data_IF_796950072049
#
_entry.id   IF_796950072049
#
_cell.length_a   1.000
_cell.length_b   1.000
_cell.length_c   1.000
_cell.angle_alpha   90.00
_cell.angle_beta   90.00
_cell.angle_gamma   90.00
#
_symmetry.space_group_name_H-M   'P 1'
#
loop_
_entity.id
_entity.type
_entity.pdbx_description
1 polymer ?
#
# COMPACT_ATOMS: atom_id res chain seq x y z
N UNK A 1 0.83 -4.14 17.79
CA UNK A 1 1.18 -2.79 16.75
C UNK A 1 2.72 -2.42 17.24
N UNK A 2 3.59 -2.21 15.96
CA UNK A 2 4.52 -1.56 16.28
C UNK A 2 4.71 -0.64 16.47
N UNK A 3 5.36 -0.02 17.71
CA UNK A 3 5.59 1.48 18.84
C UNK A 3 6.18 2.31 17.99
N UNK A 4 6.51 2.45 16.83
CA UNK A 4 6.97 3.81 15.90
C UNK A 4 6.32 4.69 15.44
N UNK A 5 6.69 6.15 15.29
CA UNK A 5 6.33 7.20 14.78
C UNK A 5 6.06 7.22 13.51
N UNK A 6 4.52 7.53 13.10
CA UNK A 6 4.66 8.00 11.69
C UNK A 6 4.28 8.75 11.07
N UNK A 7 4.95 9.03 9.54
CA UNK A 7 5.11 10.09 8.83
C UNK A 7 4.25 9.77 7.77
N UNK A 8 3.04 11.10 7.66
CA UNK A 8 1.56 10.23 6.86
C UNK A 8 1.25 11.57 5.61
N UNK A 9 0.96 11.49 4.70
CA UNK A 9 1.00 12.40 3.75
C UNK A 9 -0.38 12.92 3.53
N UNK A 10 -0.47 14.07 4.28
CA UNK A 10 -1.86 14.75 4.25
C UNK A 10 -2.57 15.35 2.58
N UNK A 11 -3.84 15.42 1.85
CA UNK A 11 -4.28 16.16 1.25
C UNK A 11 -5.60 15.83 1.14
N UNK A 12 -5.63 17.22 0.48
CA UNK A 12 -7.67 17.69 0.16
C UNK A 12 -7.92 17.07 -0.96
N UNK A 13 -8.92 16.93 -1.37
CA UNK A 13 -9.81 16.34 -2.51
C UNK A 13 -11.13 17.60 -2.95
N UNK A 14 -11.18 17.94 -4.14
CA UNK A 14 -12.18 18.59 -4.46
C UNK A 14 -12.26 18.87 -5.92
N UNK A 15 -13.24 18.44 -6.53
CA UNK A 15 -13.40 18.42 -7.95
C UNK A 15 -12.43 17.52 -8.82
N UNK A 16 -12.38 16.38 -8.34
CA UNK A 16 -11.16 15.55 -8.86
C UNK A 16 -9.70 15.99 -8.85
N UNK A 17 -9.55 16.94 -7.84
CA UNK A 17 -8.13 17.62 -8.14
C UNK A 17 -7.53 17.24 -6.90
N UNK A 18 -6.38 17.14 -6.17
CA UNK A 18 -5.33 16.98 -5.45
C UNK A 18 -5.18 18.38 -4.94
N UNK A 19 -5.25 18.68 -3.40
CA UNK A 19 -4.56 20.08 -3.09
C UNK A 19 -3.90 19.39 -1.67
N UNK A 20 -3.08 20.43 -1.11
CA UNK A 20 -2.91 20.32 0.36
C UNK A 20 -3.65 20.18 1.45
N UNK A 21 -3.77 19.29 1.90
CA UNK A 21 -5.04 19.24 3.16
C UNK A 21 -6.03 20.28 3.29
N UNK A 22 -5.72 21.41 3.68
CA UNK A 22 -6.02 22.67 4.21
C UNK A 22 -7.30 22.67 2.35
N UNK A 23 -7.05 22.66 2.29
CA UNK A 23 -7.41 22.92 0.39
C UNK A 23 -6.83 24.07 -0.25
N UNK A 24 -5.97 24.85 0.28
CA UNK A 24 -5.04 26.49 -0.17
C UNK A 24 -4.50 25.97 -1.19
N UNK A 25 -3.48 24.96 -1.80
CA UNK A 25 -2.89 25.04 -2.62
C UNK A 25 -3.33 23.93 -3.22
N UNK A 26 -3.27 24.05 -4.43
CA UNK A 26 -3.53 22.89 -5.70
C UNK A 26 -2.33 22.22 -5.97
N UNK A 27 -2.43 20.98 -6.24
CA UNK A 27 -1.08 20.00 -6.94
C UNK A 27 -1.40 20.33 -8.56
N UNK A 28 -0.24 20.11 -8.84
CA UNK A 28 -0.04 20.18 -10.64
C UNK A 28 0.16 19.00 -11.04
N UNK A 29 0.21 17.92 -9.83
CA UNK A 29 -0.05 16.32 -10.32
C UNK A 29 -1.14 15.45 -9.97
N UNK A 30 -1.42 14.47 -10.45
CA UNK A 30 -2.71 13.60 -9.82
C UNK A 30 -1.78 13.01 -8.63
N UNK A 31 -3.38 12.75 -7.91
CA UNK A 31 -3.04 12.31 -6.62
C UNK A 31 -2.39 10.74 -6.25
N UNK A 32 -2.42 9.90 -7.19
CA UNK A 32 -2.23 8.39 -7.30
C UNK A 32 -0.45 8.94 -7.62
N UNK A 33 0.02 9.72 -7.78
CA UNK A 33 1.28 10.43 -8.18
C UNK A 33 2.34 10.38 -7.05
N UNK A 34 1.66 11.16 -6.38
CA UNK A 34 1.67 12.48 -5.52
C UNK A 34 1.72 11.11 -4.20
N UNK A 35 0.93 10.10 -4.14
CA UNK A 35 0.80 9.59 -3.14
C UNK A 35 2.04 8.33 -3.53
N UNK A 36 1.70 7.82 -4.79
CA UNK A 36 2.81 6.84 -4.32
C UNK A 36 4.18 7.04 -4.65
N UNK A 37 4.71 8.73 -4.42
CA UNK A 37 5.78 8.97 -4.43
C UNK A 37 6.44 9.17 -3.27
N UNK A 38 5.40 9.63 -2.69
CA UNK A 38 5.93 9.38 -0.76
C UNK A 38 5.98 8.54 -0.23
N UNK A 39 4.90 7.57 -0.95
CA UNK A 39 4.62 5.82 -0.27
C UNK A 39 6.03 5.43 -0.62
N UNK A 40 6.30 5.01 -1.56
CA UNK A 40 7.43 4.32 -2.33
C UNK A 40 8.77 5.41 -1.54
N UNK A 41 8.71 6.02 -0.64
CA UNK A 41 10.26 7.08 -0.16
C UNK A 41 9.90 7.06 1.53
N UNK A 42 8.76 6.10 1.61
CA UNK A 42 8.78 6.34 2.88
C UNK A 42 7.86 6.53 4.23
N UNK A 43 6.90 7.42 3.25
CA UNK A 43 5.46 7.38 3.80
C UNK A 43 4.96 6.71 4.32
N UNK A 44 4.47 6.31 5.97
CA UNK A 44 4.05 5.27 6.28
C UNK A 44 1.97 5.17 6.21
N UNK A 45 1.65 6.10 5.66
CA UNK A 45 -0.03 6.24 5.57
C UNK A 45 -0.05 7.13 4.79
N UNK A 46 -1.41 7.57 4.08
CA UNK A 46 -1.56 8.90 3.00
C UNK A 46 -3.18 8.87 4.00
N UNK A 47 -3.62 10.44 4.52
CA UNK A 47 -4.68 10.91 4.51
C UNK A 47 -5.20 12.13 3.51
N UNK A 48 -6.27 11.41 3.12
CA UNK A 48 -7.26 11.79 2.09
C UNK A 48 -8.56 13.02 2.72
N UNK A 49 -8.08 14.17 2.91
CA UNK A 49 -9.49 14.76 3.40
C UNK A 49 -10.55 15.37 1.84
N UNK A 50 -11.89 14.46 2.31
CA UNK A 50 -12.57 15.28 1.17
C UNK A 50 -13.47 16.55 1.55
N UNK A 51 -13.35 17.75 0.47
CA UNK A 51 -13.59 19.00 0.60
C UNK A 51 -14.63 19.10 -0.85
N UNK A 52 -15.59 17.99 -0.72
CA UNK A 52 -16.31 18.11 -1.92
C UNK A 52 -17.95 19.16 -1.47
N UNK A 53 -18.66 19.58 -2.20
CA UNK A 53 -19.46 20.34 -2.04
C UNK A 53 -21.13 19.74 -2.12
N UNK A 54 -20.80 19.25 -3.40
CA UNK A 54 -22.04 18.60 -4.05
C UNK A 54 -21.66 16.58 -3.86
N UNK A 55 -22.83 16.20 -4.00
CA UNK A 55 -22.78 14.82 -4.04
C UNK A 55 -22.13 14.20 -5.20
N UNK A 56 -22.33 14.60 -6.38
CA UNK A 56 -21.60 14.23 -7.37
C UNK A 56 -20.09 14.36 -7.22
N UNK A 57 -19.48 15.32 -7.18
CA UNK A 57 -18.21 15.36 -6.60
C UNK A 57 -17.38 14.63 -5.39
N UNK A 58 -18.60 14.19 -4.40
CA UNK A 58 -18.07 13.51 -3.35
C UNK A 58 -17.82 11.94 -4.23
N UNK A 59 -18.90 11.90 -4.88
CA UNK A 59 -18.52 10.58 -5.47
C UNK A 59 -17.43 10.48 -6.31
N UNK A 60 -17.07 11.16 -6.73
CA UNK A 60 -15.42 11.15 -8.09
C UNK A 60 -14.55 11.17 -6.82
N UNK A 61 -14.22 11.93 -5.87
CA UNK A 61 -13.55 11.93 -4.27
C UNK A 61 -13.64 10.41 -4.18
N UNK A 62 -14.57 9.79 -3.82
CA UNK A 62 -14.61 7.89 -3.59
C UNK A 62 -13.90 7.20 -4.56
N UNK A 63 -14.06 7.73 -6.36
CA UNK A 63 -13.71 7.08 -7.31
C UNK A 63 -11.84 7.40 -6.68
N UNK A 64 -11.33 8.59 -6.64
CA UNK A 64 -10.26 9.03 -6.26
C UNK A 64 -9.20 8.04 -4.83
N UNK A 65 -10.07 7.63 -3.95
CA UNK A 65 -9.76 6.95 -2.91
C UNK A 65 -9.60 5.68 -3.07
N UNK A 66 -10.71 4.97 -4.02
CA UNK A 66 -10.23 3.78 -4.86
C UNK A 66 -9.31 3.39 -5.79
N UNK A 67 -8.74 4.48 -6.71
CA UNK A 67 -7.83 4.35 -7.46
C UNK A 67 -6.41 4.75 -6.53
N UNK A 68 -6.50 5.66 -5.55
CA UNK A 68 -5.23 5.80 -4.72
C UNK A 68 -4.78 4.52 -3.74
N UNK A 69 -6.02 3.25 -3.42
CA UNK A 69 -5.59 2.17 -2.93
C UNK A 69 -5.54 1.44 -3.80
N UNK A 70 -5.43 1.04 -4.93
CA UNK A 70 -4.77 0.38 -5.94
C UNK A 70 -3.66 1.07 -6.50
N UNK A 71 -3.05 1.84 -5.89
CA UNK A 71 -1.50 2.48 -6.51
C UNK A 71 -0.70 2.55 -5.46
N UNK A 72 -0.90 2.71 -3.91
CA UNK A 72 0.16 2.14 -3.10
C UNK A 72 -0.76 1.39 -2.08
N UNK A 73 0.35 0.46 -1.71
CA UNK A 73 0.64 -0.23 -0.60
C UNK A 73 -0.18 -0.15 1.06
N UNK A 74 0.36 1.64 1.18
CA UNK A 74 0.19 1.96 2.62
C UNK A 74 -1.19 2.35 3.05
N UNK A 75 -1.58 2.32 4.21
CA UNK A 75 -2.86 2.35 4.48
C UNK A 75 -3.38 3.91 4.21
N UNK A 76 -4.62 3.96 4.10
CA UNK A 76 -5.08 5.51 3.54
C UNK A 76 -6.56 5.50 4.83
N UNK A 77 -6.07 6.67 5.14
CA UNK A 77 -7.01 7.73 6.34
C UNK A 77 -8.24 8.42 5.40
N UNK A 78 -9.45 8.40 5.56
CA UNK A 78 -10.00 9.17 5.03
C UNK A 78 -11.52 9.61 5.57
N UNK A 79 -11.66 10.84 5.11
CA UNK A 79 -12.76 11.82 5.93
C UNK A 79 -13.15 13.10 5.43
N UNK A 80 -13.63 14.35 6.07
CA UNK A 80 -14.39 15.15 5.81
C UNK A 80 -15.93 15.27 5.45
N UNK A 81 -16.40 14.91 4.73
CA UNK A 81 -18.00 14.84 3.85
C UNK A 81 -18.36 13.91 4.24
N UNK A 82 -18.53 13.88 5.71
CA UNK A 82 -19.13 12.53 6.04
C UNK A 82 -21.01 13.34 6.47
N UNK A 83 -21.76 12.74 6.21
CA UNK A 83 -23.16 13.34 6.47
C UNK A 83 -24.03 11.82 6.93
N UNK A 84 -23.62 10.77 6.63
CA UNK A 84 -24.80 9.88 7.15
C UNK A 84 -23.57 8.38 7.22
N UNK A 85 -24.03 7.40 7.92
CA UNK A 85 -23.17 5.74 8.01
C UNK A 85 -23.20 5.51 7.13
N UNK A 86 -23.91 5.14 5.52
CA UNK A 86 -23.00 5.09 4.02
C UNK A 86 -22.04 5.30 3.60
N UNK A 87 -21.76 6.78 4.05
CA UNK A 87 -20.57 7.39 3.68
C UNK A 87 -19.35 7.21 4.27
N UNK A 88 -19.58 6.83 5.68
CA UNK A 88 -18.15 5.68 6.00
C UNK A 88 -18.17 4.52 5.76
N UNK A 89 -19.19 3.92 4.92
CA UNK A 89 -19.07 2.72 4.32
C UNK A 89 -18.60 2.74 3.24
N UNK A 90 -19.25 4.02 2.56
CA UNK A 90 -18.65 4.18 1.00
C UNK A 90 -16.69 4.41 1.07
N UNK A 91 -16.35 5.18 2.05
CA UNK A 91 -15.12 5.02 2.47
C UNK A 91 -14.03 4.04 2.26
N UNK A 92 -14.74 3.26 3.66
CA UNK A 92 -13.85 1.87 3.81
C UNK A 92 -14.21 0.98 2.71
N UNK A 93 -15.37 1.06 2.16
CA UNK A 93 -15.42 -0.11 0.70
C UNK A 93 -14.39 0.66 -0.24
N UNK A 94 -13.86 1.60 -0.20
CA UNK A 94 -13.14 2.52 -1.48
C UNK A 94 -11.63 2.38 -0.88
N UNK A 95 -11.51 1.30 0.26
CA UNK A 95 -9.80 1.11 0.24
C UNK A 95 -9.47 1.63 1.50
N UNK A 96 -10.17 3.14 2.44
CA UNK A 96 -9.69 3.38 3.38
C UNK A 96 -9.58 1.97 4.72
N UNK A 97 -8.30 2.24 5.19
CA UNK A 97 -8.70 1.47 6.55
C UNK A 97 -9.22 2.29 8.17
N UNK A 98 -9.38 3.67 7.81
CA UNK A 98 -10.10 3.91 8.65
C UNK A 98 -10.82 5.14 8.40
N UNK A 99 -12.01 5.57 8.96
CA UNK A 99 -12.82 6.75 8.69
C UNK A 99 -12.49 7.85 9.63
N UNK A 100 -12.09 9.00 9.62
CA UNK A 100 -12.14 10.34 10.36
C UNK A 100 -13.36 10.93 10.36
N UNK A 101 -14.37 11.46 11.65
CA UNK A 101 -15.34 11.88 12.15
C UNK A 101 -15.23 13.07 12.16
N UNK A 102 -15.35 14.44 12.30
CA UNK A 102 -15.36 15.79 12.63
C UNK A 102 -16.41 15.86 13.66
N UNK A 103 -15.77 15.81 14.85
CA UNK A 103 -16.55 16.55 15.88
C UNK A 103 -16.90 17.85 16.40
N UNK A 104 -16.59 18.84 15.66
CA UNK A 104 -17.44 19.82 15.53
C UNK A 104 -19.24 19.74 15.10
N UNK A 105 -19.13 18.38 14.26
CA UNK A 105 -20.32 18.22 14.00
C UNK A 105 -20.94 17.22 14.53
N UNK A 106 -22.53 17.98 15.39
CA UNK A 106 -23.30 16.48 16.21
C UNK A 106 -23.20 15.25 15.36
N UNK A 107 -24.09 15.85 14.07
CA UNK A 107 -24.47 14.35 13.30
C UNK A 107 -23.10 12.89 13.39
N UNK A 108 -21.92 14.03 13.58
CA UNK A 108 -20.91 12.71 13.23
C UNK A 108 -20.58 12.38 14.62
N UNK A 109 -20.26 13.11 15.61
CA UNK A 109 -20.56 12.44 17.34
C UNK A 109 -21.54 11.61 17.17
N UNK A 110 -23.00 11.58 17.22
CA UNK A 110 -24.03 10.98 17.30
C UNK A 110 -24.07 9.47 15.98
N UNK A 111 -23.62 9.48 15.40
CA UNK A 111 -23.33 8.53 14.79
C UNK A 111 -21.94 7.75 14.90
N UNK A 112 -20.42 8.24 15.89
CA UNK A 112 -19.85 7.66 15.86
C UNK A 112 -19.99 6.03 16.74
N UNK A 113 -20.78 5.74 17.24
CA UNK A 113 -21.25 4.74 18.37
C UNK A 113 -21.29 3.36 17.11
N UNK A 114 -22.90 3.93 16.56
CA UNK A 114 -23.08 3.00 15.35
C UNK A 114 -21.67 2.73 14.25
N UNK A 115 -20.78 3.67 14.08
CA UNK A 115 -20.32 3.27 12.63
C UNK A 115 -19.36 2.64 13.88
N UNK A 116 -18.62 2.46 15.02
CA UNK A 116 -17.55 1.99 15.37
C UNK A 116 -18.57 0.25 15.17
N UNK A 117 -19.24 0.22 16.82
CA UNK A 117 -20.16 -0.88 16.42
C UNK A 117 -20.43 -1.85 15.38
N UNK A 118 -20.63 -1.28 14.35
CA UNK A 118 -20.56 -1.45 12.91
C UNK A 118 -19.22 -2.31 11.94
N UNK A 119 -18.69 -1.48 11.81
CA UNK A 119 -17.02 -1.41 11.64
C UNK A 119 -15.73 -1.75 11.72
N UNK A 120 -15.93 -1.65 13.84
CA UNK A 120 -14.53 -1.47 14.04
C UNK A 120 -13.88 -0.44 14.83
N UNK A 121 -13.85 -0.24 16.26
CA UNK A 121 -13.61 0.83 16.42
C UNK A 121 -11.90 1.51 16.01
N UNK A 122 -11.26 0.56 15.51
CA UNK A 122 -9.80 0.56 15.07
C UNK A 122 -9.97 1.02 13.81
N UNK A 123 -11.58 1.33 13.08
CA UNK A 123 -11.08 2.14 11.36
C UNK A 123 -12.44 3.59 11.67
N UNK A 124 -12.53 3.27 12.92
CA UNK A 124 -13.22 5.51 13.17
C UNK A 124 -12.09 5.92 14.54
N UNK A 125 -11.43 7.24 13.78
CA UNK A 125 -11.01 7.89 14.31
C UNK A 125 -12.03 9.29 14.99
N UNK A 126 -11.46 10.15 15.36
CA UNK A 126 -11.87 11.51 16.13
C UNK A 126 -11.30 12.18 15.27
N UNK A 127 -11.57 13.33 14.17
CA UNK A 127 -10.56 14.31 13.69
C UNK A 127 -11.47 15.65 14.71
N UNK A 128 -10.37 16.58 15.37
CA UNK A 128 -10.57 17.63 16.34
C UNK A 128 -10.06 19.08 15.40
N UNK A 129 -11.16 19.76 15.45
CA UNK A 129 -10.84 21.12 14.68
C UNK A 129 -9.80 22.29 15.15
N UNK A 130 -9.28 21.89 16.49
CA UNK A 130 -8.96 22.83 17.45
C UNK A 130 -8.53 21.90 18.64
N UNK A 131 -7.96 22.46 19.69
CA UNK A 131 -7.34 22.39 20.85
C UNK A 131 -8.12 22.17 21.84
N UNK A 132 -9.52 23.05 21.54
CA UNK A 132 -10.17 22.74 22.64
C UNK A 132 -11.50 21.85 22.90
N UNK A 133 -11.02 20.86 22.15
CA UNK A 133 -11.90 19.07 22.07
C UNK A 133 -11.22 18.42 22.56
N UNK A 134 -9.80 18.78 22.83
CA UNK A 134 -9.51 17.49 23.48
C UNK A 134 -10.05 17.27 24.78
N UNK A 135 -10.86 18.15 26.04
CA UNK A 135 -11.19 17.98 27.00
C UNK A 135 -12.07 16.86 27.30
N UNK A 136 -12.65 16.85 26.16
CA UNK A 136 -13.84 15.58 25.35
C UNK A 136 -13.04 14.12 24.69
N UNK A 137 -11.90 14.00 24.78
CA UNK A 137 -11.73 13.02 23.95
C UNK A 137 -11.79 11.72 24.68
N UNK A 138 -11.74 11.65 25.33
CA UNK A 138 -12.57 10.56 26.77
C UNK A 138 -13.75 10.00 25.91
N UNK A 139 -14.77 11.46 25.84
CA UNK A 139 -16.31 11.12 25.43
C UNK A 139 -16.07 10.31 23.79
N UNK A 140 -15.22 10.87 23.08
CA UNK A 140 -15.04 10.29 21.76
C UNK A 140 -14.76 8.66 21.97
N UNK A 141 -14.07 8.32 22.94
CA UNK A 141 -13.13 7.21 22.53
C UNK A 141 -14.03 6.27 23.25
N UNK A 142 -15.01 6.49 24.09
CA UNK A 142 -16.62 5.46 24.60
C UNK A 142 -17.06 5.63 23.54
N UNK A 143 -17.32 6.56 22.97
CA UNK A 143 -17.89 6.44 21.31
C UNK A 143 -17.40 5.31 20.42
N UNK A 144 -15.91 5.05 20.55
CA UNK A 144 -15.54 4.33 19.53
C UNK A 144 -14.72 4.63 18.74
N UNK A 145 -14.20 5.82 18.95
CA UNK A 145 -13.16 6.66 18.23
C UNK A 145 -11.74 6.06 19.01
N UNK A 146 -10.72 5.46 18.08
CA UNK A 146 -9.49 4.90 18.47
C UNK A 146 -8.26 5.94 18.35
N UNK A 147 -8.13 6.86 17.61
CA UNK A 147 -7.19 8.08 17.58
C UNK A 147 -7.62 9.05 17.22
N UNK A 148 -7.24 10.23 17.91
CA UNK A 148 -7.49 12.13 17.93
C UNK A 148 -6.82 12.31 16.68
N UNK A 149 -7.56 12.79 15.60
CA UNK A 149 -6.81 13.48 14.91
C UNK A 149 -6.73 15.44 14.69
N UNK A 150 -5.75 15.96 15.88
CA UNK A 150 -6.21 17.34 15.88
C UNK A 150 -5.22 18.10 14.77
N UNK A 151 -5.66 19.39 14.78
CA UNK A 151 -5.52 20.53 14.29
C UNK A 151 -4.78 21.29 15.55
N UNK A 152 -3.41 21.85 15.43
CA UNK A 152 -3.09 22.46 16.46
C UNK A 152 -2.89 24.40 16.07
N UNK A 153 -3.09 25.06 16.82
CA UNK A 153 -3.21 26.40 16.83
C UNK A 153 -2.56 27.10 15.89
N UNK A 154 -1.29 26.49 16.32
CA UNK A 154 0.10 27.37 15.32
C UNK A 154 0.83 26.11 15.01
N UNK A 155 1.61 26.40 13.57
CA UNK A 155 2.65 25.00 13.13
C UNK A 155 3.56 24.13 14.22
N UNK A 156 3.54 24.74 15.11
CA UNK A 156 4.74 24.60 16.05
C UNK A 156 3.49 24.66 17.49
N UNK A 157 3.08 23.67 18.08
CA UNK A 157 2.28 23.29 19.73
C UNK A 157 3.15 24.04 20.83
N UNK A 158 2.49 24.63 21.54
CA UNK A 158 3.29 25.25 22.45
C UNK A 158 3.31 23.92 23.36
N UNK A 159 4.48 24.10 24.25
CA UNK A 159 3.98 22.53 25.59
C UNK A 159 2.89 22.60 26.70
N UNK A 160 2.10 23.75 26.48
CA UNK A 160 0.75 23.70 27.06
C UNK A 160 0.24 22.85 26.20
N UNK A 161 -0.06 23.01 24.78
CA UNK A 161 -0.91 21.52 23.95
C UNK A 161 -0.38 20.52 23.81
N UNK A 162 0.82 20.41 24.09
CA UNK A 162 1.25 18.76 24.40
C UNK A 162 1.49 18.17 25.47
N UNK A 163 1.23 18.99 26.07
CA UNK A 163 0.47 18.88 27.85
C UNK A 163 -0.57 18.22 27.65
N UNK A 164 -1.62 18.84 27.18
CA UNK A 164 -3.14 18.85 27.26
C UNK A 164 -3.56 17.29 26.39
N UNK A 165 -2.39 17.22 25.37
CA UNK A 165 -2.99 15.56 24.45
C UNK A 165 -1.91 15.27 25.00
N UNK A 166 -0.55 14.86 25.99
CA UNK A 166 -0.46 13.45 27.02
C UNK A 166 -1.21 13.46 28.34
N UNK A 167 -1.87 15.13 28.71
CA UNK A 167 -2.75 14.19 29.71
C UNK A 167 -4.47 13.81 29.27
N UNK A 168 -4.51 13.96 27.65
CA UNK A 168 -6.13 13.06 27.16
C UNK A 168 -5.81 11.80 27.53
N UNK A 169 -4.50 11.13 27.26
CA UNK A 169 -4.03 9.62 27.62
C UNK A 169 -4.97 8.92 26.16
N UNK A 170 -5.29 9.46 25.20
CA UNK A 170 -5.62 8.40 23.87
C UNK A 170 -4.73 9.35 22.59
N UNK A 171 -4.37 8.21 21.55
CA UNK A 171 -3.49 8.33 20.68
C UNK A 171 -3.76 9.36 19.96
N UNK A 172 -2.80 10.13 19.44
CA UNK A 172 -2.95 11.39 18.33
C UNK A 172 -2.24 11.45 17.26
N UNK A 173 -2.88 11.63 15.84
CA UNK A 173 -2.00 12.07 15.12
C UNK A 173 -2.34 13.79 14.88
N UNK A 174 -1.22 14.41 14.53
CA UNK A 174 -1.33 15.70 14.29
C UNK A 174 -0.71 16.67 13.00
N UNK A 175 -1.15 17.51 12.50
CA UNK A 175 -1.09 18.38 11.33
C UNK A 175 0.45 18.57 11.47
N UNK A 176 1.34 18.75 10.65
CA UNK A 176 2.74 19.44 10.55
C UNK A 176 3.06 20.03 8.82
N UNK A 177 3.38 20.94 8.45
CA UNK A 177 3.64 21.74 7.23
C UNK A 177 3.78 23.08 7.76
N UNK A 178 4.20 23.61 5.98
CA UNK A 178 4.59 25.01 5.76
C UNK A 178 6.02 25.35 6.09
N UNK A 179 6.97 24.03 6.23
CA UNK A 179 8.72 24.33 5.94
C UNK A 179 9.07 23.92 4.88
N UNK A 180 10.37 24.91 4.11
CA UNK A 180 10.57 24.60 3.16
C UNK A 180 11.64 23.91 2.87
N UNK A 181 12.46 23.27 4.20
CA UNK A 181 13.79 22.26 4.50
C UNK A 181 13.51 21.35 5.33
N UNK A 182 14.07 19.90 4.58
CA UNK A 182 13.41 19.06 5.52
C UNK A 182 14.27 19.24 7.06
N UNK A 183 15.12 19.24 6.97
CA UNK A 183 15.84 19.99 8.38
C UNK A 183 14.97 20.60 9.12
N UNK A 184 13.92 21.87 8.73
CA UNK A 184 13.22 22.66 9.61
C UNK A 184 11.93 21.68 9.84
N UNK A 185 11.21 20.69 8.91
CA UNK A 185 10.54 19.95 9.20
C UNK A 185 10.71 18.84 10.08
N UNK A 186 11.84 17.86 9.98
CA UNK A 186 12.32 16.91 11.03
C UNK A 186 12.24 17.78 12.42
N UNK A 187 12.98 18.94 12.85
CA UNK A 187 12.99 19.62 13.87
C UNK A 187 11.42 19.95 14.43
N UNK A 188 10.68 20.26 13.59
CA UNK A 188 9.02 20.27 14.11
C UNK A 188 8.71 18.89 14.43
N UNK A 189 9.15 18.54 13.81
CA UNK A 189 8.33 16.63 14.14
C UNK A 189 9.66 15.83 15.52
N UNK A 190 10.35 16.57 15.68
CA UNK A 190 10.85 16.15 17.45
C UNK A 190 10.09 16.62 17.60
N UNK A 191 9.49 17.75 18.03
CA UNK A 191 9.15 18.81 19.49
C UNK A 191 7.94 17.74 19.89
N UNK A 192 7.03 17.20 17.97
CA UNK A 192 5.75 16.95 18.27
C UNK A 192 5.73 15.74 19.01
N UNK A 193 7.04 14.46 18.68
CA UNK A 193 7.23 13.31 18.71
C UNK A 193 7.65 13.60 20.45
N UNK A 194 8.29 14.38 20.83
CA UNK A 194 8.48 14.51 22.39
C UNK A 194 6.95 14.18 23.06
N UNK A 195 5.85 14.06 23.00
CA UNK A 195 4.70 13.63 23.24
C UNK A 195 4.93 12.35 23.03
N UNK A 196 4.83 11.28 24.01
CA UNK A 196 4.54 9.68 23.78
C UNK A 196 3.16 9.58 23.00
N UNK A 197 1.73 10.18 23.19
CA UNK A 197 0.72 10.00 22.75
C UNK A 197 0.61 10.38 21.11
N UNK A 198 1.19 11.67 21.17
CA UNK A 198 1.67 11.53 19.76
C UNK A 198 1.84 10.50 18.58
N UNK A 199 1.24 9.51 18.01
CA UNK A 199 1.78 8.55 17.29
C UNK A 199 2.11 9.07 15.79
N UNK A 200 1.80 9.98 14.92
CA UNK A 200 1.86 10.30 13.53
C UNK A 200 1.66 11.25 13.54
N UNK A 201 2.40 11.91 12.07
CA UNK A 201 2.09 13.52 11.78
C UNK A 201 1.73 13.18 10.54
N UNK A 202 0.71 14.65 10.24
CA UNK A 202 0.09 14.24 9.09
C UNK A 202 0.61 15.64 8.00
N UNK A 203 1.63 15.61 7.14
CA UNK A 203 2.33 16.00 6.17
C UNK A 203 1.81 16.71 5.33
N UNK A 204 1.74 18.10 5.51
CA UNK A 204 1.73 19.16 3.98
C UNK A 204 3.15 19.19 3.56
N UNK A 205 3.50 18.56 2.18
CA UNK A 205 4.78 18.91 1.90
C UNK A 205 4.10 19.63 0.27
N UNK A 206 5.75 19.84 -0.04
CA UNK A 206 5.48 20.84 -1.57
C UNK A 206 5.78 19.81 -3.04
N UNK A 207 4.91 19.78 -3.75
CA UNK A 207 5.45 18.45 -4.86
C UNK A 207 6.75 17.82 -5.32
N UNK A 208 7.60 18.93 -5.04
CA UNK A 208 9.10 18.30 -5.15
C UNK A 208 9.95 18.24 -4.21
N UNK A 209 8.95 18.16 -2.52
CA UNK A 209 9.24 16.96 -1.90
C UNK A 209 9.21 15.91 -1.21
N UNK A 210 7.91 15.96 -2.19
CA UNK A 210 7.33 13.97 -1.74
C UNK A 210 8.24 13.07 -1.50
N UNK A 211 9.14 12.85 -1.72
CA UNK A 211 10.47 11.79 -1.72
C UNK A 211 11.36 11.79 -0.64
N UNK A 212 10.77 12.76 0.43
CA UNK A 212 11.99 13.21 1.77
C UNK A 212 11.57 12.50 2.78
N UNK A 213 10.64 11.59 2.82
CA UNK A 213 9.90 10.96 4.30
C UNK A 213 11.00 10.12 4.70
N UNK A 214 11.99 9.51 3.92
CA UNK A 214 12.76 8.72 4.62
C UNK A 214 13.70 9.33 4.88
N UNK A 215 14.43 10.53 4.48
CA UNK A 215 14.95 11.70 5.03
C UNK A 215 14.80 11.95 6.28
N UNK A 216 13.72 12.49 6.53
CA UNK A 216 13.27 12.85 7.95
C UNK A 216 13.14 11.83 9.10
N UNK A 217 12.70 10.52 8.55
CA UNK A 217 12.94 9.09 9.32
C UNK A 217 14.56 9.16 9.38
N UNK A 218 15.27 9.30 9.16
CA UNK A 218 17.02 8.54 9.30
C UNK A 218 16.79 10.13 10.34
N UNK A 219 16.73 11.33 9.53
CA UNK A 219 16.82 12.70 10.76
C UNK A 219 16.11 12.45 12.45
N UNK A 220 15.05 11.78 12.52
CA UNK A 220 14.44 11.09 13.78
C UNK A 220 14.91 10.33 14.30
N UNK A 221 15.19 9.47 13.67
CA UNK A 221 16.28 8.31 14.02
C UNK A 221 16.99 8.48 14.60
N UNK A 222 18.18 9.38 14.06
CA UNK A 222 19.43 9.95 14.58
C UNK A 222 19.48 10.65 16.14
N UNK A 223 18.04 11.36 16.39
CA UNK A 223 17.11 12.29 17.70
C UNK A 223 16.80 10.67 18.60
N UNK A 224 16.91 9.63 18.48
CA UNK A 224 16.29 8.38 18.93
C UNK A 224 15.09 8.70 19.09
N UNK A 225 14.01 8.77 18.11
CA UNK A 225 12.88 8.67 17.60
C UNK A 225 12.52 7.66 16.77
N UNK A 226 12.07 6.63 17.57
CA UNK A 226 11.69 5.67 16.59
C UNK A 226 10.72 5.55 15.52
N UNK A 227 11.25 5.09 14.42
CA UNK A 227 10.69 5.31 13.12
C UNK A 227 10.92 4.47 11.85
N UNK A 228 9.78 4.08 11.23
CA UNK A 228 10.08 2.61 10.53
C UNK A 228 11.32 3.00 9.05
N UNK A 229 12.27 2.68 9.54
CA UNK A 229 13.36 2.35 8.78
C UNK A 229 13.91 0.93 9.01
N UNK A 230 14.91 0.92 7.63
CA UNK A 230 15.72 -0.67 7.47
C UNK A 230 16.84 -0.97 8.99
N UNK A 231 17.04 -1.26 9.36
CA UNK A 231 17.82 -1.62 10.15
C UNK A 231 18.09 -3.08 9.93
N UNK A 232 19.23 -3.49 10.01
CA UNK A 232 20.27 -4.74 10.15
C UNK A 232 20.30 -5.15 11.53
N UNK A 233 19.79 -6.59 11.55
CA UNK A 233 20.14 -7.11 12.83
C UNK A 233 21.68 -7.93 13.16
N UNK A 234 22.42 -8.07 12.05
CA UNK A 234 23.34 -8.13 11.25
C UNK A 234 24.65 -7.55 11.08
N UNK A 235 25.43 -7.45 11.73
CA UNK A 235 26.53 -6.22 11.61
C UNK A 235 27.31 -6.76 10.44
N UNK A 236 27.82 -5.82 9.27
CA UNK A 236 28.50 -5.96 7.75
C UNK A 236 29.59 -6.80 8.26
N UNK A 237 30.45 -6.46 9.10
CA UNK A 237 31.53 -7.44 9.47
C UNK A 237 31.48 -9.13 9.61
N UNK A 238 30.23 -9.35 9.91
CA UNK A 238 29.88 -10.88 9.83
C UNK A 238 29.52 -11.45 8.32
N UNK A 239 29.37 -10.79 7.69
CA UNK A 239 28.69 -11.55 6.11
C UNK A 239 30.09 -11.66 5.58
N UNK A 240 29.69 -12.91 4.78
CA UNK A 240 30.61 -13.49 3.97
C UNK A 240 30.85 -12.64 3.21
N UNK A 241 31.99 -11.68 2.60
CA UNK A 241 32.35 -11.16 0.84
C UNK A 241 33.32 -12.01 0.22
N UNK A 242 32.75 -11.80 -1.11
CA UNK A 242 33.96 -12.94 -2.01
C UNK A 242 34.93 -12.17 -2.02
N UNK A 243 36.09 -13.15 -3.06
CA UNK A 243 37.39 -12.41 -3.46
C UNK A 243 37.84 -10.98 -3.43
N UNK A 244 36.13 -10.08 -3.94
CA UNK A 244 36.24 -8.58 -4.83
C UNK A 244 35.75 -7.68 -3.56
N UNK A 245 35.32 -8.25 -2.46
CA UNK A 245 35.12 -7.80 -0.83
C UNK A 245 33.36 -7.51 -1.27
N UNK A 246 33.00 -7.91 -2.26
CA UNK A 246 31.64 -8.27 -2.55
C UNK A 246 30.26 -9.08 -1.79
N UNK A 247 29.25 -8.86 -2.07
CA UNK A 247 28.05 -9.65 -1.55
C UNK A 247 27.34 -9.96 -2.55
N UNK A 248 26.87 -11.09 -2.97
CA UNK A 248 25.81 -11.40 -4.26
C UNK A 248 24.12 -11.11 -3.42
N UNK A 249 23.82 -10.29 -4.58
CA UNK A 249 22.33 -9.80 -4.07
C UNK A 249 21.51 -10.31 -5.30
N UNK A 250 20.58 -11.27 -4.73
CA UNK A 250 19.59 -11.71 -5.71
C UNK A 250 18.05 -10.97 -5.18
N UNK A 251 17.48 -10.47 -6.49
CA UNK A 251 16.52 -9.46 -6.17
C UNK A 251 14.95 -9.75 -6.56
N UNK A 252 14.03 -9.67 -5.74
CA UNK A 252 12.92 -10.94 -6.29
C UNK A 252 11.11 -9.80 -5.99
N UNK A 253 10.41 -9.95 -6.92
CA UNK A 253 8.96 -8.59 -6.50
C UNK A 253 8.69 -9.27 -5.64
N UNK A 254 8.35 -8.28 -4.51
CA UNK A 254 7.33 -8.68 -3.81
C UNK A 254 5.80 -9.17 -4.15
N UNK A 255 5.27 -8.90 -4.92
CA UNK A 255 4.00 -9.46 -5.18
C UNK A 255 3.98 -10.81 -6.06
N UNK A 256 4.52 -10.48 -7.17
CA UNK A 256 4.94 -11.89 -7.63
C UNK A 256 5.68 -13.39 -7.23
N UNK A 257 6.49 -12.99 -6.50
CA UNK A 257 7.87 -13.47 -6.08
C UNK A 257 8.83 -13.78 -7.49
N UNK A 258 8.85 -13.16 -8.03
CA UNK A 258 9.99 -13.19 -9.54
C UNK A 258 11.27 -13.17 -9.35
N UNK A 259 12.00 -13.88 -9.62
CA UNK A 259 13.18 -13.20 -9.43
C UNK A 259 13.44 -12.51 -10.98
N UNK A 260 13.88 -10.99 -10.24
CA UNK A 260 13.87 -9.99 -11.27
C UNK A 260 15.43 -9.69 -11.85
N UNK A 261 16.89 -10.06 -10.91
CA UNK A 261 18.33 -9.58 -11.39
C UNK A 261 18.48 -10.29 -10.28
N UNK A 262 20.22 -10.51 -10.44
CA UNK A 262 20.97 -10.67 -9.71
C UNK A 262 22.41 -9.80 -9.57
N UNK A 263 22.70 -8.56 -8.24
CA UNK A 263 23.71 -7.77 -8.40
C UNK A 263 24.60 -7.79 -7.31
N UNK A 264 25.56 -6.95 -7.17
CA UNK A 264 26.39 -7.31 -5.94
C UNK A 264 26.11 -5.70 -5.21
N UNK A 265 26.49 -6.03 -3.93
CA UNK A 265 27.21 -4.78 -2.89
C UNK A 265 27.95 -4.92 -2.05
N UNK A 266 28.71 -3.50 -2.12
CA UNK A 266 29.94 -3.40 -1.02
C UNK A 266 28.90 -2.66 -0.01
N UNK A 267 30.20 -2.69 1.43
CA UNK A 267 29.44 -1.99 2.69
C UNK A 267 28.32 -0.73 2.14
N UNK A 268 29.19 0.35 1.72
CA UNK A 268 28.47 1.60 1.09
C UNK A 268 27.11 1.41 0.54
N UNK A 269 26.98 0.63 -0.52
CA UNK A 269 26.12 0.04 -0.79
C UNK A 269 24.59 -0.43 -0.34
N UNK A 270 25.36 -0.99 0.75
CA UNK A 270 24.30 -1.91 1.29
C UNK A 270 23.74 -0.64 2.65
N UNK A 271 24.55 0.05 3.24
CA UNK A 271 24.26 1.70 3.97
C UNK A 271 23.34 2.42 2.99
N UNK A 272 23.40 2.25 2.16
CA UNK A 272 23.23 3.29 0.93
C UNK A 272 21.36 2.52 1.15
N UNK A 273 21.35 1.31 0.60
CA UNK A 273 19.78 0.64 0.70
C UNK A 273 19.27 0.97 1.94
N UNK A 274 19.77 0.61 3.44
CA UNK A 274 19.30 0.94 4.66
C UNK A 274 18.81 2.74 4.54
N UNK A 275 19.34 3.16 4.31
CA UNK A 275 19.38 4.87 4.82
C UNK A 275 18.28 5.18 3.87
N UNK A 276 17.86 5.24 2.30
CA UNK A 276 17.29 5.52 1.15
C UNK A 276 16.11 4.41 1.31
N UNK A 277 16.09 3.30 1.63
CA UNK A 277 14.93 2.17 0.83
C UNK A 277 14.81 2.18 -0.12
N UNK A 278 15.62 2.57 -1.49
CA UNK A 278 16.11 2.44 -2.66
C UNK A 278 17.07 1.45 -2.98
N UNK A 279 17.12 0.61 -3.74
CA UNK A 279 18.29 -0.45 -4.01
C UNK A 279 19.58 -0.08 -4.56
N UNK A 280 20.49 0.15 -4.12
CA UNK A 280 21.81 0.84 -4.37
C UNK A 280 22.79 -0.50 -4.16
N UNK A 281 23.57 -0.90 -5.67
CA UNK A 281 24.39 -1.37 -5.66
C UNK A 281 25.76 -1.41 -6.18
N UNK A 282 26.63 -2.31 -5.86
CA UNK A 282 28.23 -1.96 -6.58
C UNK A 282 28.69 -2.52 -7.99
N UNK A 283 28.80 -1.43 -8.86
CA UNK A 283 28.90 -1.42 -10.31
C UNK A 283 30.75 -2.25 -10.59
N UNK A 284 30.51 -3.67 -10.35
CA UNK A 284 31.91 -4.22 -10.34
C UNK A 284 32.58 -3.73 -11.96
N UNK A 285 32.03 -3.05 -13.34
CA UNK A 285 32.57 -2.28 -14.51
C UNK A 285 33.00 -1.46 -14.64
N UNK A 286 32.15 -0.27 -13.48
CA UNK A 286 32.39 1.04 -12.90
C UNK A 286 33.46 1.67 -11.69
N UNK A 287 33.48 0.45 -11.00
CA UNK A 287 33.73 0.63 -9.82
C UNK A 287 32.93 1.52 -8.99
N UNK A 288 32.04 1.80 -8.63
CA UNK A 288 31.49 3.02 -8.26
C UNK A 288 29.75 2.35 -7.48
N UNK A 289 29.19 3.23 -7.02
CA UNK A 289 27.61 3.14 -6.34
C UNK A 289 27.00 3.35 -7.42
N UNK A 290 25.80 2.45 -7.60
CA UNK A 290 24.81 2.70 -8.51
C UNK A 290 23.38 2.44 -8.28
N UNK A 291 22.51 3.31 -8.22
CA UNK A 291 21.47 3.48 -7.36
C UNK A 291 20.63 3.07 -8.66
N UNK A 292 19.48 1.87 -8.42
CA UNK A 292 19.18 1.19 -9.36
C UNK A 292 17.43 3.05 -9.88
N UNK A 293 17.59 2.73 -11.48
CA UNK A 293 16.72 3.48 -11.38
C UNK A 293 17.48 4.99 -12.11
N UNK A 294 18.27 5.36 -10.99
CA UNK A 294 18.82 7.38 -11.20
C UNK A 294 18.53 7.24 -12.90
N UNK A 295 18.91 6.50 -14.01
CA UNK A 295 19.13 6.70 -14.94
C UNK A 295 17.66 6.57 -15.96
N UNK A 296 17.19 5.37 -15.80
CA UNK A 296 16.38 5.07 -16.43
C UNK A 296 14.76 5.21 -15.91
N UNK A 297 14.82 5.40 -14.49
CA UNK A 297 13.40 5.83 -13.58
C UNK A 297 12.56 4.34 -13.47
N UNK A 298 13.38 3.16 -13.48
CA UNK A 298 12.78 2.03 -13.22
C UNK A 298 13.35 1.81 -11.98
N UNK A 299 13.06 2.10 -10.50
CA UNK A 299 13.58 1.95 -9.52
C UNK A 299 13.51 1.04 -8.83
N UNK A 300 13.74 0.57 -7.85
CA UNK A 300 13.81 -0.47 -6.59
C UNK A 300 13.69 -0.12 -4.96
N UNK A 301 12.21 -0.46 -4.61
CA UNK A 301 11.60 0.41 -3.52
C UNK A 301 12.21 -1.17 -2.54
N UNK A 302 12.98 -1.21 -1.33
CA UNK A 302 12.92 -1.93 -0.30
C UNK A 302 11.41 -2.36 0.14
N UNK A 303 11.50 -3.91 0.06
CA UNK A 303 10.46 -4.18 1.24
C UNK A 303 11.27 -5.31 2.10
N UNK A 304 11.74 -5.98 1.97
CA UNK A 304 12.74 -6.66 2.84
C UNK A 304 14.13 -6.93 2.13
N UNK A 305 14.87 -7.22 2.97
CA UNK A 305 16.23 -8.13 3.02
C UNK A 305 16.30 -9.10 4.29
N UNK A 306 16.62 -9.98 3.29
CA UNK A 306 17.64 -11.41 4.41
C UNK A 306 18.63 -11.84 4.05
N UNK A 307 19.27 -12.37 4.83
CA UNK A 307 20.59 -12.87 4.82
C UNK A 307 20.54 -14.36 4.86
N UNK A 308 21.48 -15.43 3.45
CA UNK A 308 21.50 -16.73 3.68
C UNK A 308 21.60 -17.47 4.72
N UNK A 309 22.09 -18.78 4.64
CA UNK A 309 22.17 -19.40 6.25
C UNK A 309 23.51 -19.50 6.42
N UNK A 310 24.68 -19.02 6.01
CA UNK A 310 26.09 -19.23 5.66
C UNK A 310 26.42 -17.66 5.57
N UNK A 311 25.45 -16.46 5.42
CA UNK A 311 25.75 -15.17 5.24
C UNK A 311 26.34 -14.82 4.21
N UNK A 312 26.67 -14.94 2.75
CA UNK A 312 27.35 -14.61 2.12
C UNK A 312 26.48 -14.24 0.80
N UNK A 313 25.33 -14.03 0.85
CA UNK A 313 24.07 -14.11 -0.05
C UNK A 313 22.94 -13.56 0.20
N UNK A 314 22.14 -12.22 0.13
CA UNK A 314 21.54 -11.47 0.63
C UNK A 314 20.20 -11.58 -0.76
N UNK A 315 18.81 -11.79 -0.39
CA UNK A 315 17.36 -12.10 -0.90
C UNK A 315 16.77 -10.89 -0.74
N UNK A 316 16.66 -9.73 -1.47
CA UNK A 316 16.17 -8.89 -1.53
C UNK A 316 14.82 -8.56 -2.05
N UNK A 317 13.55 -8.46 -1.17
CA UNK A 317 12.33 -8.24 -1.86
C UNK A 317 12.24 -6.83 -2.26
N UNK A 318 11.58 -6.32 -3.19
CA UNK A 318 11.33 -5.39 -3.86
C UNK A 318 10.10 -5.28 -4.70
N UNK A 319 9.78 -3.46 -4.34
CA UNK A 319 8.47 -2.91 -5.37
C UNK A 319 9.43 -2.61 -6.68
N UNK A 320 9.32 -3.38 -7.73
CA UNK A 320 9.76 -2.70 -8.94
C UNK A 320 9.30 -1.57 -9.66
N UNK A 321 9.61 -0.26 -10.34
CA UNK A 321 9.05 0.04 -10.97
C UNK A 321 9.66 -0.10 -12.56
N UNK A 322 8.66 -0.26 -13.53
CA UNK A 322 9.20 -0.51 -14.71
C UNK A 322 9.62 -1.82 -14.97
N UNK A 323 10.94 -1.96 -15.93
CA UNK A 323 11.37 -3.27 -15.85
C UNK A 323 12.74 -3.15 -14.99
N UNK A 324 12.90 -4.51 -14.72
CA UNK A 324 14.54 -4.65 -13.99
C UNK A 324 15.40 -4.41 -14.66
N UNK A 325 15.59 -5.14 -15.85
CA UNK A 325 16.37 -5.08 -16.75
C UNK A 325 16.96 -4.18 -17.94
N UNK A 326 17.88 -3.46 -18.07
CA UNK A 326 18.83 -2.47 -18.80
C UNK A 326 17.85 -2.31 -20.68
N UNK A 327 17.16 -3.55 -21.09
CA UNK A 327 16.74 -4.32 -22.17
C UNK A 327 14.75 -3.60 -21.75
N UNK A 328 14.81 -3.42 -21.10
CA UNK A 328 13.17 -2.63 -20.35
C UNK A 328 12.45 -4.73 -20.50
N UNK A 329 12.80 -5.47 -20.36
CA UNK A 329 12.19 -6.33 -19.81
C UNK A 329 12.62 -6.93 -17.90
N UNK A 330 11.08 -7.22 -18.21
CA UNK A 330 10.75 -7.15 -16.41
C UNK A 330 11.70 -8.06 -15.50
N UNK A 331 12.31 -9.42 -16.30
CA UNK A 331 13.43 -9.90 -15.29
C UNK A 331 14.26 -9.85 -16.19
N UNK A 332 15.95 -9.95 -15.78
CA UNK A 332 17.00 -10.46 -16.24
C UNK A 332 16.88 -11.80 -16.84
N UNK A 333 15.95 -12.95 -16.11
CA UNK A 333 16.03 -13.86 -16.58
C UNK A 333 14.95 -14.65 -17.77
N UNK A 334 14.99 -14.13 -18.53
CA UNK A 334 13.87 -14.22 -19.32
C UNK A 334 14.30 -15.08 -20.95
N UNK A 335 15.75 -16.19 -20.62
CA UNK A 335 16.24 -16.85 -21.73
C UNK A 335 16.11 -18.24 -21.27
N UNK A 336 15.61 -18.91 -21.62
CA UNK A 336 15.21 -20.50 -21.55
C UNK A 336 16.73 -20.93 -21.69
N UNK A 337 17.09 -21.88 -20.95
CA UNK A 337 18.59 -22.22 -21.24
C UNK A 337 18.21 -23.82 -22.01
N UNK A 338 17.32 -24.75 -20.64
CA UNK A 338 17.06 -25.33 -20.73
C UNK A 338 15.54 -26.17 -19.81
N UNK A 339 14.49 -27.28 -19.95
CA UNK A 339 13.67 -27.22 -19.65
C UNK A 339 13.39 -28.57 -19.74
N UNK A 340 12.72 -29.39 -19.22
CA UNK A 340 12.46 -30.79 -19.05
C UNK A 340 10.60 -30.53 -18.59
N UNK A 341 9.93 -31.68 -19.80
CA UNK A 341 8.60 -31.76 -19.48
C UNK A 341 8.20 -31.81 -18.34
N UNK A 342 7.58 -31.51 -17.12
CA UNK A 342 7.14 -31.96 -15.98
C UNK A 342 5.91 -31.12 -15.78
N UNK A 343 4.85 -32.05 -15.46
CA UNK A 343 3.44 -31.68 -14.54
C UNK A 343 3.84 -30.08 -13.94
N UNK A 344 3.71 -28.99 -14.12
CA UNK A 344 3.27 -28.30 -12.99
C UNK A 344 2.14 -27.99 -11.95
N UNK A 345 2.54 -28.51 -11.00
CA UNK A 345 1.90 -28.43 -9.70
C UNK A 345 1.24 -27.60 -8.66
N UNK A 346 2.50 -26.91 -8.85
CA UNK A 346 2.52 -25.26 -8.01
C UNK A 346 1.28 -24.86 -7.87
N UNK A 347 0.32 -25.08 -6.83
CA UNK A 347 -1.20 -24.42 -6.83
C UNK A 347 -0.85 -23.07 -7.18
N UNK A 348 -0.44 -22.20 -6.49
CA UNK A 348 -0.14 -20.75 -6.97
C UNK A 348 0.14 -20.61 -8.38
N UNK A 349 0.80 -21.44 -9.38
CA UNK A 349 0.81 -21.22 -10.91
C UNK A 349 -0.36 -21.78 -11.02
N UNK A 350 -1.24 -22.99 -11.12
CA UNK A 350 -2.38 -23.45 -11.61
C UNK A 350 -3.04 -22.38 -12.33
N UNK A 351 -3.49 -21.67 -11.35
CA UNK A 351 -5.01 -20.53 -11.89
C UNK A 351 -4.33 -19.74 -12.91
N UNK A 352 -3.36 -19.30 -12.98
CA UNK A 352 -2.53 -18.51 -13.68
C UNK A 352 -2.32 -19.56 -14.97
N UNK A 353 -2.00 -20.34 -15.37
CA UNK A 353 -1.48 -21.61 -16.23
C UNK A 353 -2.63 -21.83 -16.97
N UNK A 354 -4.28 -22.37 -16.09
CA UNK A 354 -4.93 -22.26 -17.07
C UNK A 354 -5.73 -20.92 -17.55
N UNK A 355 -5.69 -20.06 -16.80
CA UNK A 355 -5.86 -18.73 -17.42
C UNK A 355 -5.61 -18.51 -18.89
N UNK A 356 -3.75 -18.34 -18.83
CA UNK A 356 -3.37 -18.25 -19.80
C UNK A 356 -3.47 -18.79 -20.88
N UNK A 357 -3.91 -20.27 -20.95
CA UNK A 357 -4.40 -21.15 -21.69
C UNK A 357 -6.16 -20.75 -22.63
N UNK A 358 -6.86 -20.13 -21.74
CA UNK A 358 -7.73 -19.90 -22.09
C UNK A 358 -7.63 -18.49 -23.22
N UNK A 359 -6.58 -17.74 -22.37
CA UNK A 359 -6.51 -16.55 -22.85
C UNK A 359 -5.58 -16.70 -24.49
N UNK A 360 -5.22 -17.58 -24.38
CA UNK A 360 -4.41 -18.18 -25.98
C UNK A 360 -5.31 -18.53 -26.53
N UNK A 361 -6.39 -19.82 -25.84
CA UNK A 361 -7.48 -20.56 -26.69
C UNK A 361 -8.23 -19.08 -27.61
N UNK A 362 -8.30 -17.94 -27.31
CA UNK A 362 -9.03 -16.66 -27.69
C UNK A 362 -8.45 -16.05 -28.58
N UNK A 363 -7.63 -15.79 -28.42
CA UNK A 363 -6.54 -15.41 -29.63
C UNK A 363 -6.25 -16.11 -30.73
N UNK A 364 -5.70 -17.36 -30.23
CA UNK A 364 -5.29 -18.59 -31.11
C UNK A 364 -6.41 -19.55 -30.86
N UNK A 365 -7.78 -19.99 -31.52
CA UNK A 365 -8.59 -20.98 -31.71
C UNK A 365 -8.29 -22.39 -32.30
N UNK A 366 -8.20 -23.18 -31.44
CA UNK A 366 -7.96 -24.29 -31.65
C UNK A 366 -9.38 -25.42 -31.92
N UNK A 367 -9.82 -25.74 -32.93
CA UNK A 367 -10.42 -26.66 -33.70
C UNK A 367 -11.39 -27.59 -32.77
N UNK A 368 -12.06 -27.85 -32.54
CA UNK A 368 -12.04 -29.08 -31.08
C UNK A 368 -12.05 -28.81 -29.70
N UNK A 369 -11.78 -27.62 -29.19
CA UNK A 369 -11.37 -27.29 -28.03
C UNK A 369 -12.95 -26.71 -27.00
N UNK A 370 -13.22 -27.31 -26.22
CA UNK A 370 -13.96 -27.24 -25.00
C UNK A 370 -14.25 -25.04 -25.30
N UNK A 371 -12.75 -24.86 -24.38
CA UNK A 371 -13.09 -23.27 -24.51
C UNK A 371 -13.88 -22.71 -25.77
N UNK A 372 -13.04 -22.87 -27.20
CA UNK A 372 -13.44 -21.97 -28.28
C UNK A 372 -15.18 -22.23 -28.37
N UNK A 373 -15.66 -23.54 -28.27
CA UNK A 373 -17.06 -23.90 -28.12
C UNK A 373 -17.83 -22.76 -27.53
N UNK A 374 -17.37 -22.66 -25.90
CA UNK A 374 -17.60 -21.74 -24.75
C UNK A 374 -17.88 -20.16 -25.29
N UNK A 375 -16.44 -19.59 -26.39
CA UNK A 375 -16.31 -18.47 -26.61
C UNK A 375 -17.58 -18.15 -28.09
N UNK A 376 -17.45 -19.12 -28.57
CA UNK A 376 -18.02 -19.04 -30.16
C UNK A 376 -19.60 -19.42 -30.01
N UNK A 377 -19.98 -20.10 -28.88
CA UNK A 377 -21.91 -19.85 -28.25
C UNK A 377 -21.80 -18.37 -27.55
N UNK A 378 -20.81 -17.91 -26.99
CA UNK A 378 -21.01 -16.21 -26.37
C UNK A 378 -21.29 -15.97 -25.31
N UNK A 379 -21.37 -15.15 -24.64
CA UNK A 379 -21.83 -14.93 -22.76
C UNK A 379 -22.75 -15.64 -22.08
N UNK A 380 -24.09 -15.80 -23.14
CA UNK A 380 -25.24 -16.57 -22.15
C UNK A 380 -25.02 -17.97 -21.94
N UNK A 381 -24.25 -18.59 -22.94
CA UNK A 381 -23.35 -19.80 -22.65
C UNK A 381 -22.61 -20.56 -21.56
N UNK A 382 -21.82 -19.34 -21.62
CA UNK A 382 -20.95 -18.88 -20.40
C UNK A 382 -21.51 -19.41 -18.91
N UNK A 383 -22.28 -17.91 -19.07
CA UNK A 383 -22.89 -18.09 -17.72
C UNK A 383 -24.25 -19.29 -17.23
N UNK A 384 -24.47 -19.95 -18.42
CA UNK A 384 -25.17 -20.77 -18.12
C UNK A 384 -24.40 -21.90 -17.47
N UNK A 385 -23.36 -22.36 -17.98
CA UNK A 385 -22.25 -22.90 -17.30
C UNK A 385 -21.83 -22.37 -15.83
N UNK A 386 -21.13 -21.08 -15.63
CA UNK A 386 -20.79 -20.99 -14.40
C UNK A 386 -22.09 -20.53 -13.26
N UNK A 387 -23.58 -20.49 -13.99
CA UNK A 387 -24.40 -21.23 -13.35
C UNK A 387 -25.08 -22.32 -12.95
N UNK A 388 -24.68 -23.57 -13.54
CA UNK A 388 -24.81 -24.60 -13.54
C UNK A 388 -23.89 -25.48 -12.32
N UNK A 389 -22.51 -24.89 -12.65
CA UNK A 389 -21.72 -25.65 -11.59
C UNK A 389 -21.61 -24.60 -10.03
N UNK A 390 -21.97 -23.54 -10.00
CA UNK A 390 -22.50 -22.89 -9.01
C UNK A 390 -23.66 -23.49 -7.91
N UNK A 391 -24.58 -24.02 -8.71
CA UNK A 391 -25.54 -24.92 -8.36
C UNK A 391 -24.94 -26.29 -8.26
N UNK A 392 -24.70 -26.48 -8.58
CA UNK A 392 -24.01 -28.23 -8.25
C UNK A 392 -22.77 -28.74 -6.90
N UNK A 393 -22.06 -27.46 -6.58
CA UNK A 393 -21.44 -26.96 -5.57
C UNK A 393 -21.93 -27.15 -4.45
N UNK A 394 -23.60 -26.08 -4.66
CA UNK A 394 -24.24 -26.49 -3.52
C UNK A 394 -24.61 -27.80 -3.23
N UNK A 395 -24.98 -28.41 -4.65
CA UNK A 395 -25.73 -30.29 -4.01
C UNK A 395 -24.25 -30.85 -3.34
N UNK A 396 -23.79 -31.11 -4.48
CA UNK A 396 -22.27 -31.50 -3.68
C UNK A 396 -21.69 -31.86 -2.64
N UNK A 397 -21.99 -30.05 -1.76
CA UNK A 397 -21.44 -29.72 -0.46
C UNK A 397 -22.53 -30.52 0.43
N UNK A 398 -23.65 -31.09 0.47
CA UNK A 398 -24.74 -31.82 0.97
C UNK A 398 -24.41 -33.04 0.95
N UNK A 399 -23.48 -33.56 -0.03
CA UNK A 399 -23.32 -35.41 0.04
C UNK A 399 -21.54 -35.43 0.72
N UNK A 400 -21.83 -36.67 0.97
CA UNK A 400 -20.85 -37.56 2.06
C UNK A 400 -19.60 -37.57 1.60
N UNK A 401 -19.66 -37.45 0.14
CA UNK A 401 -18.45 -37.60 -0.91
C UNK A 401 -17.87 -36.19 -1.04
N UNK A 402 -16.39 -36.33 -0.45
CA UNK A 402 -15.85 -34.61 -0.54
C UNK A 402 -15.29 -34.75 -1.95
N UNK A 403 -14.95 -36.01 -2.81
CA UNK A 403 -14.46 -36.05 -3.89
C UNK A 403 -15.37 -35.45 -5.02
N UNK A 404 -16.38 -35.52 -4.93
CA UNK A 404 -17.70 -34.49 -5.83
C UNK A 404 -18.03 -32.98 -5.87
N UNK A 405 -17.52 -32.77 -4.56
CA UNK A 405 -17.25 -30.76 -4.68
C UNK A 405 -16.29 -30.22 -5.11
N UNK A 406 -14.85 -31.37 -4.79
CA UNK A 406 -14.15 -31.09 -5.57
C UNK A 406 -14.33 -30.88 -7.34
N UNK A 407 -14.77 -31.54 -7.41
CA UNK A 407 -14.96 -31.40 -9.37
C UNK A 407 -15.67 -30.53 -9.39
N UNK A 408 -16.83 -30.21 -8.90
CA UNK A 408 -17.74 -28.93 -8.67
C UNK A 408 -17.39 -28.05 -8.53
N UNK A 409 -16.35 -27.84 -7.96
CA UNK A 409 -15.27 -25.94 -7.54
C UNK A 409 -14.00 -25.83 -8.50
N UNK A 410 -13.73 -27.45 -8.82
CA UNK A 410 -12.83 -27.08 -10.22
C UNK A 410 -13.36 -26.34 -11.30
N UNK A 411 -14.41 -27.23 -11.73
CA UNK A 411 -15.34 -27.17 -13.24
C UNK A 411 -15.88 -25.47 -13.13
N UNK A 412 -16.22 -24.86 -11.54
CA UNK A 412 -17.06 -23.44 -11.57
C UNK A 412 -15.58 -22.66 -11.34
N UNK A 413 -14.67 -22.49 -10.96
CA UNK A 413 -13.14 -21.88 -11.13
C UNK A 413 -13.21 -21.88 -12.46
N UNK A 414 -13.27 -22.89 -13.70
CA UNK A 414 -12.31 -22.75 -15.19
C UNK A 414 -13.95 -22.18 -16.05
N UNK A 415 -15.28 -22.22 -15.70
CA UNK A 415 -15.74 -21.36 -16.46
C UNK A 415 -15.89 -19.76 -15.54
N UNK A 416 -14.91 -19.76 -14.44
CA UNK A 416 -15.17 -18.17 -14.10
C UNK A 416 -13.88 -17.80 -14.29
N UNK A 417 -13.17 -18.57 -14.71
CA UNK A 417 -11.76 -17.65 -15.76
C UNK A 417 -12.30 -17.94 -17.17
N UNK A 418 -13.03 -18.96 -17.44
CA UNK A 418 -13.57 -18.13 -18.69
C UNK A 418 -14.32 -17.00 -19.25
N UNK A 419 -15.39 -16.56 -17.89
CA UNK A 419 -15.73 -15.20 -18.06
C UNK A 419 -14.92 -14.10 -17.51
N UNK A 420 -14.12 -14.75 -16.68
CA UNK A 420 -13.11 -13.50 -17.16
C UNK A 420 -12.49 -12.57 -17.98
N UNK A 421 -11.60 -14.69 -18.87
CA UNK A 421 -11.47 -14.03 -20.31
C UNK A 421 -12.17 -13.26 -20.99
N UNK A 422 -13.85 -13.58 -21.13
CA UNK A 422 -14.48 -13.00 -22.11
C UNK A 422 -14.60 -11.18 -21.77
N UNK A 423 -14.38 -10.82 -19.83
CA UNK A 423 -14.47 -9.49 -19.49
C UNK A 423 -13.25 -8.72 -19.83
N UNK A 424 -12.11 -9.26 -19.91
CA UNK A 424 -11.05 -8.74 -19.70
C UNK A 424 -10.41 -8.55 -18.18
N UNK A 425 -11.22 -9.54 -17.26
CA UNK A 425 -10.32 -9.28 -16.00
C UNK A 425 -9.21 -10.35 -15.27
N UNK A 426 -8.49 -10.12 -14.77
CA UNK A 426 -7.05 -10.73 -15.13
C UNK A 426 -7.31 -11.61 -12.99
N UNK A 427 -6.73 -12.09 -13.23
CA UNK A 427 -6.22 -12.72 -11.47
C UNK A 427 -5.51 -11.76 -10.70
N UNK A 428 -4.66 -11.15 -11.09
CA UNK A 428 -4.25 -10.01 -10.26
C UNK A 428 -5.19 -8.55 -10.01
N UNK A 429 -6.54 -8.70 -10.48
CA UNK A 429 -7.77 -7.82 -10.50
C UNK A 429 -8.10 -8.29 -9.31
N UNK A 430 -8.53 -9.63 -9.11
CA UNK A 430 -9.84 -10.44 -8.45
C UNK A 430 -9.10 -10.21 -7.03
N UNK A 431 -8.08 -10.66 -7.19
CA UNK A 431 -6.67 -10.85 -5.92
C UNK A 431 -6.56 -9.63 -5.08
N UNK A 432 -6.48 -8.53 -5.96
CA UNK A 432 -6.48 -7.33 -5.23
C UNK A 432 -7.49 -7.09 -4.85
N UNK A 433 -8.74 -7.34 -5.12
CA UNK A 433 -10.21 -6.82 -4.72
C UNK A 433 -10.62 -7.28 -3.81
N UNK A 434 -10.31 -8.93 -3.52
CA UNK A 434 -9.97 -10.07 -2.25
C UNK A 434 -9.53 -9.20 -0.93
N UNK A 435 -8.04 -8.69 -1.60
CA UNK A 435 -7.56 -8.29 -0.51
C UNK A 435 -7.62 -7.14 0.26
N UNK A 436 -8.35 -6.36 -0.58
CA UNK A 436 -9.09 -4.58 0.06
C UNK A 436 -10.38 -5.02 0.92
N UNK A 437 -11.06 -6.32 0.93
CA UNK A 437 -12.34 -6.19 1.52
C UNK A 437 -11.49 -6.82 2.86
#
# INVERSE_FOLDING_TARGET
>A
MTDYKKLILGFGIKEGKAYSWNGQAEYGKPLTDLARTGCDNGADQVLLYDHSENDEDHEAVIGLIKETARTVDEPILAGGRVRRLEDVKKYLYAGASAVFLDVSREDNVDMMKEAADRFGSEKIYAYLPDITYIPQAEEYAQLGASVMILKTSAQVPSLQELGEIGESGHEALIFCGGHQSVQDMAGELKIHFGCPLVKGAILTLEEESMDTCMEMKQMLKGAGIETDTFESTVAWKDFKLNSDGLVPVIVQDHKSSEVLMMAYMNEESYEATLATGKMTYFSRSRQKLWLKGETSGHFQYVKSLKLDCDNDTILATVKQIGGACHTGSRTCFFTTLAEKEYKETNPLKVFEDVYGVILDRKEHPKEGSYTNYLFDKGIDKILKKLGEEATEIIIAAKNPNPEEIKYEISDFLYHMMVLMADRGISWEEITEELANR
#
